data_IF_371846513431
#
_entry.id   IF_371846513431
#
_cell.length_a   1.000
_cell.length_b   1.000
_cell.length_c   1.000
_cell.angle_alpha   90.00
_cell.angle_beta   90.00
_cell.angle_gamma   90.00
#
_symmetry.space_group_name_H-M   'P 1'
#
loop_
_entity.id
_entity.type
_entity.pdbx_description
1 polymer ?
#
# COMPACT_ATOMS: atom_id res chain seq x y z
N UNK A 1 13.62 25.79 3.86
CA UNK A 1 12.62 25.28 5.02
C UNK A 1 11.52 26.00 4.98
N UNK A 2 9.91 25.15 4.93
CA UNK A 2 9.01 25.81 4.71
C UNK A 2 8.59 26.59 5.76
N UNK A 3 9.11 26.16 7.17
CA UNK A 3 8.57 27.02 8.43
C UNK A 3 7.92 25.84 9.34
N UNK A 4 7.66 24.31 8.58
CA UNK A 4 7.06 23.25 9.25
C UNK A 4 7.88 22.61 10.33
N UNK A 5 7.48 22.54 11.37
CA UNK A 5 8.25 20.91 12.10
C UNK A 5 7.05 20.04 12.14
N UNK A 6 7.53 18.88 11.62
CA UNK A 6 7.07 17.50 11.47
C UNK A 6 6.87 16.76 12.60
N UNK A 7 5.67 15.90 12.97
CA UNK A 7 5.51 14.98 13.98
C UNK A 7 5.49 13.75 13.59
N UNK A 8 6.28 13.15 13.06
CA UNK A 8 6.24 11.52 12.61
C UNK A 8 5.47 10.75 13.51
N UNK A 9 4.13 10.45 13.35
CA UNK A 9 3.39 9.42 13.55
C UNK A 9 3.07 8.63 12.80
N UNK A 10 3.58 7.32 12.46
CA UNK A 10 2.70 6.58 11.85
C UNK A 10 1.67 5.84 11.96
N UNK A 11 0.69 5.51 11.71
CA UNK A 11 -0.72 5.27 12.12
C UNK A 11 -0.98 3.58 11.77
N UNK A 12 -0.22 3.24 10.59
CA UNK A 12 -0.38 1.90 10.03
C UNK A 12 1.31 1.41 9.44
N UNK A 13 0.97 0.22 9.59
CA UNK A 13 2.71 -0.38 9.49
C UNK A 13 1.97 -1.86 8.38
N UNK A 14 3.14 -2.37 7.69
CA UNK A 14 2.79 -3.47 6.94
C UNK A 14 3.91 -4.18 7.37
N UNK A 15 2.79 -5.89 7.34
CA UNK A 15 3.51 -6.97 8.44
C UNK A 15 3.63 -7.74 6.92
N UNK A 16 4.63 -8.63 7.06
CA UNK A 16 4.74 -10.14 6.43
C UNK A 16 3.59 -11.01 6.85
N UNK A 17 3.24 -11.44 5.53
CA UNK A 17 2.22 -12.70 5.72
C UNK A 17 3.02 -13.98 5.30
N UNK A 18 2.90 -15.29 5.46
CA UNK A 18 3.67 -16.34 5.02
C UNK A 18 2.97 -16.73 3.87
N UNK A 19 3.75 -16.93 2.74
CA UNK A 19 4.16 -16.92 1.22
C UNK A 19 4.38 -18.40 0.78
N UNK A 20 3.14 -18.88 0.43
CA UNK A 20 3.29 -20.64 -0.29
C UNK A 20 3.90 -20.22 -1.66
N UNK A 21 4.74 -21.20 -1.73
CA UNK A 21 5.59 -21.00 -3.40
C UNK A 21 4.62 -21.65 -4.30
N UNK A 22 4.51 -21.13 -5.55
CA UNK A 22 3.32 -21.45 -6.51
C UNK A 22 4.03 -22.41 -7.22
N UNK A 23 3.40 -23.36 -7.68
CA UNK A 23 3.61 -24.83 -7.65
C UNK A 23 4.41 -25.06 -9.20
N UNK A 24 4.87 -23.86 -9.82
CA UNK A 24 5.92 -23.70 -10.76
C UNK A 24 6.46 -22.16 -10.94
N UNK A 25 7.48 -22.05 -11.82
CA UNK A 25 8.15 -21.24 -11.69
C UNK A 25 7.43 -20.16 -12.71
N UNK A 26 7.02 -18.58 -12.07
CA UNK A 26 6.04 -17.97 -12.84
C UNK A 26 6.87 -17.56 -14.22
N UNK A 27 6.11 -17.32 -15.36
CA UNK A 27 6.96 -16.50 -16.53
C UNK A 27 6.96 -14.87 -15.88
N UNK A 28 6.27 -14.38 -14.86
CA UNK A 28 6.01 -13.12 -15.22
C UNK A 28 5.54 -13.20 -13.74
N UNK A 29 5.95 -11.30 -12.80
CA UNK A 29 5.56 -11.14 -11.65
C UNK A 29 4.82 -9.50 -11.99
N UNK A 30 3.68 -9.48 -11.33
CA UNK A 30 3.19 -8.03 -11.00
C UNK A 30 2.73 -8.04 -10.27
N UNK A 31 3.25 -6.53 -9.77
CA UNK A 31 2.69 -6.00 -8.66
C UNK A 31 2.38 -4.46 -8.51
N UNK A 32 1.53 -4.28 -7.66
CA UNK A 32 0.90 -2.69 -7.50
C UNK A 32 1.30 -2.07 -6.65
N UNK A 33 2.06 -2.55 -5.71
CA UNK A 33 2.57 -1.57 -4.84
C UNK A 33 3.72 -2.00 -4.56
N UNK A 34 5.25 -0.77 -3.86
CA UNK A 34 6.42 -1.47 -3.42
C UNK A 34 6.33 -2.34 -1.94
N UNK A 35 5.13 -1.97 -1.24
CA UNK A 35 5.42 -2.81 -0.20
C UNK A 35 5.24 -4.57 -0.39
N UNK A 36 4.95 -5.03 -1.43
CA UNK A 36 4.96 -6.62 -1.81
C UNK A 36 6.17 -7.21 -2.08
N UNK A 37 7.66 -6.38 -2.17
CA UNK A 37 8.63 -6.47 -2.50
C UNK A 37 9.28 -6.42 -1.06
N UNK A 38 9.26 -5.78 0.14
CA UNK A 38 9.41 -5.47 0.91
C UNK A 38 9.54 -6.89 2.19
N UNK A 39 8.77 -7.44 1.70
CA UNK A 39 8.44 -8.50 2.78
C UNK A 39 8.68 -10.13 1.83
N UNK A 40 9.41 -10.02 0.82
CA UNK A 40 9.86 -11.44 -0.12
C UNK A 40 10.54 -12.53 0.98
N UNK A 41 9.92 -13.62 0.93
CA UNK A 41 10.70 -14.74 1.59
C UNK A 41 11.83 -14.97 0.66
N UNK A 42 12.99 -15.59 1.01
CA UNK A 42 14.33 -15.66 0.17
C UNK A 42 13.79 -16.86 -0.33
N UNK A 43 13.16 -17.96 -0.32
CA UNK A 43 12.93 -19.11 -1.41
C UNK A 43 11.60 -18.36 -2.45
N UNK A 44 10.83 -17.33 -1.96
CA UNK A 44 10.35 -16.93 -3.29
C UNK A 44 11.09 -15.85 -3.78
N UNK A 45 11.95 -15.31 -3.53
CA UNK A 45 13.41 -14.46 -4.24
C UNK A 45 13.94 -15.14 -4.91
N UNK A 46 14.34 -16.49 -4.49
CA UNK A 46 15.19 -17.66 -5.21
C UNK A 46 14.28 -17.83 -6.17
N UNK A 47 13.32 -18.35 -6.11
CA UNK A 47 12.66 -18.75 -7.38
C UNK A 47 12.21 -17.71 -8.51
N UNK A 48 12.25 -16.54 -8.17
CA UNK A 48 11.69 -15.37 -9.21
C UNK A 48 13.19 -14.97 -9.63
N UNK A 49 13.92 -15.41 -9.50
CA UNK A 49 15.46 -14.99 -10.26
C UNK A 49 15.36 -14.91 -11.71
N UNK A 50 15.45 -14.26 -12.37
CA UNK A 50 15.51 -14.03 -13.26
C UNK A 50 14.61 -13.70 -14.31
N UNK A 51 13.35 -13.85 -13.38
CA UNK A 51 11.89 -13.45 -14.02
C UNK A 51 11.29 -12.07 -14.12
N UNK A 52 10.97 -11.98 -15.40
CA UNK A 52 10.39 -10.83 -15.96
C UNK A 52 9.34 -10.02 -14.54
N UNK A 53 9.31 -9.11 -14.38
CA UNK A 53 8.49 -8.18 -13.21
C UNK A 53 7.91 -6.93 -13.85
N UNK A 54 6.46 -6.90 -14.06
CA UNK A 54 5.89 -5.89 -14.60
C UNK A 54 5.43 -4.62 -12.94
N UNK A 55 5.51 -3.64 -12.90
CA UNK A 55 4.85 -2.98 -11.77
C UNK A 55 4.04 -1.82 -12.02
N UNK A 56 3.01 -0.87 -11.39
CA UNK A 56 2.60 0.40 -12.00
C UNK A 56 3.56 1.18 -12.00
N UNK A 57 4.86 1.36 -11.08
CA UNK A 57 5.76 3.04 -10.95
C UNK A 57 6.71 2.65 -10.58
N UNK A 58 7.93 3.35 -10.73
CA UNK A 58 9.28 3.59 -10.50
C UNK A 58 9.14 3.44 -8.96
N UNK A 59 8.53 3.93 -8.22
CA UNK A 59 8.83 3.55 -6.63
C UNK A 59 8.58 1.94 -6.35
N UNK A 60 7.56 1.31 -7.24
CA UNK A 60 7.74 -0.22 -7.30
C UNK A 60 8.92 -0.97 -7.88
N UNK A 61 9.12 -0.53 -9.12
CA UNK A 61 9.91 -0.97 -9.63
C UNK A 61 11.69 -1.02 -8.72
N UNK A 62 11.33 0.21 -8.21
CA UNK A 62 13.10 0.70 -7.25
C UNK A 62 12.78 -0.59 -6.08
N UNK A 63 11.44 -0.65 -5.43
CA UNK A 63 11.20 -1.56 -4.47
C UNK A 63 11.83 -3.21 -5.08
N UNK A 64 11.55 -3.71 -6.15
CA UNK A 64 11.70 -5.05 -6.85
C UNK A 64 13.15 -5.13 -7.46
N UNK A 65 13.97 -4.23 -7.91
CA UNK A 65 14.97 -4.24 -8.21
C UNK A 65 15.84 -4.54 -6.46
N UNK A 66 15.57 -3.40 -5.83
CA UNK A 66 16.36 -3.74 -4.59
C UNK A 66 16.40 -4.85 -3.13
N UNK A 67 15.04 -6.09 -3.83
CA UNK A 67 14.35 -7.26 -3.40
C UNK A 67 15.64 -8.21 -4.75
N UNK A 68 16.23 -7.66 -5.42
CA UNK A 68 17.24 -8.40 -6.32
C UNK A 68 16.66 -8.75 -7.66
N UNK A 69 15.57 -8.17 -7.90
CA UNK A 69 14.77 -8.69 -9.47
C UNK A 69 15.30 -7.79 -10.23
N UNK A 70 15.93 -8.44 -11.53
CA UNK A 70 16.65 -7.78 -12.35
C UNK A 70 16.13 -7.12 -13.86
N UNK A 71 14.95 -7.85 -14.41
CA UNK A 71 14.12 -7.39 -15.22
C UNK A 71 12.61 -7.41 -14.90
N UNK A 72 12.98 -5.84 -14.59
CA UNK A 72 11.72 -5.18 -14.11
C UNK A 72 11.16 -3.48 -14.39
N UNK A 73 10.34 -3.79 -14.96
CA UNK A 73 9.26 -2.21 -16.03
C UNK A 73 8.39 -1.92 -14.98
N UNK A 74 8.37 -0.78 -15.58
CA UNK A 74 7.45 0.05 -14.58
C UNK A 74 6.19 0.24 -16.06
N UNK A 75 5.09 0.19 -15.60
CA UNK A 75 3.90 0.96 -16.36
C UNK A 75 3.32 2.09 -16.31
N UNK A 76 3.92 2.87 -15.98
CA UNK A 76 3.52 4.82 -16.52
C UNK A 76 2.20 5.30 -14.83
N UNK A 77 2.56 4.57 -13.53
CA UNK A 77 2.37 5.10 -12.28
C UNK A 77 1.07 4.48 -12.09
N UNK A 78 0.42 3.61 -12.98
CA UNK A 78 -1.19 3.46 -12.09
C UNK A 78 -1.73 2.11 -13.08
N UNK A 79 -2.37 1.55 -12.09
CA UNK A 79 -2.95 0.26 -12.45
C UNK A 79 -3.50 -0.07 -14.06
N UNK A 80 -3.97 1.21 -14.15
CA UNK A 80 -4.59 1.10 -15.45
C UNK A 80 -3.55 1.21 -16.89
N UNK A 81 -2.45 1.78 -16.95
CA UNK A 81 -1.21 1.54 -17.38
C UNK A 81 -0.86 0.14 -17.28
N UNK A 82 -0.73 -0.29 -16.32
CA UNK A 82 -0.07 -1.96 -15.95
C UNK A 82 -0.79 -2.88 -17.01
N UNK A 83 -2.63 -2.52 -16.51
CA UNK A 83 -3.51 -3.89 -17.43
C UNK A 83 -3.43 -3.38 -18.77
N UNK A 84 -3.28 -2.33 -19.40
CA UNK A 84 -2.79 -2.00 -20.48
C UNK A 84 -1.83 -2.87 -21.55
N UNK A 85 -0.75 -2.55 -20.82
CA UNK A 85 0.72 -3.27 -20.86
C UNK A 85 0.38 -4.55 -21.23
N UNK A 86 -0.50 -5.33 -19.93
CA UNK A 86 -0.32 -6.52 -19.67
C UNK A 86 -1.33 -7.05 -20.79
N UNK A 87 -2.35 -6.39 -21.09
CA UNK A 87 -3.20 -6.50 -22.12
C UNK A 87 -2.34 -6.92 -23.83
N UNK A 88 -1.26 -6.02 -24.11
CA UNK A 88 -0.55 -5.87 -25.19
C UNK A 88 0.67 -7.18 -25.16
N UNK A 89 0.85 -7.78 -23.96
CA UNK A 89 2.05 -8.78 -23.85
C UNK A 89 2.12 -9.99 -23.30
N UNK A 90 0.79 -10.18 -22.64
CA UNK A 90 0.05 -11.70 -21.87
C UNK A 90 -0.16 -12.34 -22.89
N UNK A 91 0.58 -13.78 -23.24
CA UNK A 91 0.15 -14.84 -24.09
C UNK A 91 -0.55 -16.12 -23.75
N UNK A 92 -1.91 -16.52 -24.01
CA UNK A 92 -2.24 -17.79 -23.93
C UNK A 92 -1.21 -18.69 -22.70
N UNK A 93 -1.51 -19.51 -21.76
CA UNK A 93 -1.09 -19.87 -20.85
C UNK A 93 0.28 -19.72 -20.33
N UNK A 94 0.74 -17.80 -20.47
CA UNK A 94 1.25 -17.42 -19.32
C UNK A 94 1.22 -17.64 -17.91
N UNK A 95 2.38 -17.88 -16.97
CA UNK A 95 1.64 -17.95 -15.88
C UNK A 95 2.48 -16.82 -15.17
N UNK A 96 1.72 -16.02 -14.53
CA UNK A 96 1.54 -15.16 -13.71
C UNK A 96 1.33 -14.94 -12.19
N UNK A 97 2.52 -14.54 -11.50
CA UNK A 97 2.69 -14.31 -10.24
C UNK A 97 2.22 -12.80 -9.73
N UNK A 98 0.95 -12.75 -9.24
CA UNK A 98 0.35 -11.49 -8.36
C UNK A 98 1.01 -11.40 -6.86
N UNK A 99 1.85 -10.00 -6.92
CA UNK A 99 2.42 -9.69 -5.46
C UNK A 99 1.42 -8.91 -5.31
N UNK A 100 0.23 -9.37 -4.04
CA UNK A 100 -0.14 -7.99 -3.45
C UNK A 100 -0.38 -7.67 -1.92
N UNK A 101 -0.92 -7.42 -1.18
CA UNK A 101 -1.23 -6.61 -0.26
C UNK A 101 -2.38 -7.57 0.18
N UNK A 102 -2.77 -8.14 1.16
CA UNK A 102 -3.99 -8.53 1.83
C UNK A 102 -5.34 -7.82 1.05
N UNK A 103 -4.91 -6.24 1.78
CA UNK A 103 -5.93 -5.56 1.49
C UNK A 103 -5.44 -4.66 0.16
N UNK A 104 -6.48 -5.00 -1.23
CA UNK A 104 -6.15 -4.37 -2.42
C UNK A 104 -7.48 -3.92 -3.50
N UNK A 105 -7.33 -3.46 -4.48
CA UNK A 105 -8.09 -3.28 -5.48
C UNK A 105 -7.99 -4.39 -6.55
N UNK A 106 -9.57 -4.83 -6.88
CA UNK A 106 -9.83 -5.89 -7.41
C UNK A 106 -9.59 -5.81 -8.95
N UNK A 107 -9.43 -4.19 -9.44
CA UNK A 107 -9.21 -4.12 -10.71
C UNK A 107 -8.13 -4.86 -11.58
N UNK A 108 -6.54 -5.59 -11.09
CA UNK A 108 -5.63 -6.14 -11.66
C UNK A 108 -6.31 -7.95 -11.49
N UNK A 109 -6.55 -7.74 -10.72
CA UNK A 109 -7.12 -9.55 -10.42
C UNK A 109 -8.61 -9.70 -11.77
N UNK A 110 -9.76 -8.93 -11.56
CA UNK A 110 -10.35 -9.45 -12.42
C UNK A 110 -9.93 -9.25 -14.00
N UNK A 111 -8.52 -8.17 -14.16
CA UNK A 111 -8.30 -8.30 -15.46
C UNK A 111 -7.45 -9.86 -15.68
N UNK A 112 -6.68 -10.48 -14.94
CA UNK A 112 -6.10 -11.44 -14.03
C UNK A 112 -7.06 -12.67 -14.69
N UNK A 113 -8.52 -12.79 -14.46
CA UNK A 113 -9.05 -13.75 -14.27
C UNK A 113 -9.49 -13.72 -15.77
N UNK A 114 -9.81 -12.46 -16.43
CA UNK A 114 -10.87 -12.47 -18.24
C UNK A 114 -9.48 -12.63 -18.85
N UNK A 115 -8.10 -12.51 -18.49
CA UNK A 115 -6.81 -13.12 -19.34
C UNK A 115 -7.15 -14.44 -20.00
N UNK A 116 -6.11 -15.06 -21.20
CA UNK A 116 -6.00 -16.33 -20.87
C UNK A 116 -5.11 -17.05 -19.92
N UNK A 117 -4.21 -15.87 -19.50
CA UNK A 117 -3.27 -16.60 -18.58
C UNK A 117 -3.92 -17.32 -17.14
N UNK A 118 -3.10 -18.16 -16.63
CA UNK A 118 -2.93 -18.41 -16.04
C UNK A 118 -2.25 -17.69 -14.65
N UNK A 119 -2.75 -17.61 -13.33
CA UNK A 119 -2.44 -16.52 -12.37
C UNK A 119 -2.58 -17.16 -11.01
N UNK A 120 -1.12 -17.08 -9.81
CA UNK A 120 -1.72 -17.44 -8.62
C UNK A 120 -1.39 -16.20 -8.28
N UNK A 121 -1.98 -16.40 -6.73
CA UNK A 121 -1.77 -14.94 -5.76
C UNK A 121 -0.97 -15.18 -4.73
N UNK A 122 -0.36 -13.79 -4.60
CA UNK A 122 0.57 -14.30 -2.95
C UNK A 122 0.14 -12.70 -2.22
N UNK A 123 -0.40 -12.99 -1.22
CA UNK A 123 -0.37 -11.72 -0.23
C UNK A 123 1.08 -11.74 0.57
N UNK A 124 1.64 -10.78 -0.24
CA UNK A 124 3.04 -10.68 0.50
C UNK A 124 3.12 -9.68 1.85
N UNK A 125 1.94 -9.34 2.41
CA UNK A 125 2.08 -8.21 3.49
C UNK A 125 0.66 -8.05 3.72
N UNK A 126 0.11 -7.88 4.89
CA UNK A 126 -0.93 -7.30 5.59
C UNK A 126 -0.38 -5.46 5.98
N UNK A 127 -1.65 -4.94 5.77
CA UNK A 127 -1.55 -3.13 6.44
C UNK A 127 -2.42 -3.53 7.95
N UNK A 128 -1.52 -3.19 8.60
CA UNK A 128 -1.99 -3.22 10.01
C UNK A 128 -1.95 -1.43 11.23
N UNK A 129 -3.17 -1.53 11.40
CA UNK A 129 -2.77 -0.26 12.77
C UNK A 129 -1.75 -0.30 13.62
N UNK A 130 -1.25 0.56 14.00
CA UNK A 130 -0.38 0.99 15.12
C UNK A 130 -1.29 1.73 16.27
N UNK A 131 -0.92 0.66 17.44
CA UNK A 131 -1.60 1.35 18.46
C UNK A 131 -0.76 2.19 18.88
N UNK A 132 -0.79 3.18 19.99
CA UNK A 132 -0.31 4.20 20.66
C UNK A 132 -0.34 4.46 22.07
N UNK A 133 0.29 4.21 22.86
CA UNK A 133 0.29 4.47 23.94
C UNK A 133 -0.44 5.73 24.42
N UNK A 134 -1.20 6.48 25.57
CA UNK A 134 -1.77 7.72 25.73
C UNK A 134 -0.20 8.42 25.81
N UNK A 135 0.92 8.10 26.66
CA UNK A 135 1.77 9.10 26.94
C UNK A 135 2.39 9.27 25.54
N UNK A 136 2.42 8.34 24.98
CA UNK A 136 3.39 8.58 23.22
C UNK A 136 2.18 9.72 22.22
N UNK A 137 1.18 9.38 22.43
CA UNK A 137 0.12 10.51 21.92
C UNK A 137 -0.16 11.86 22.24
N UNK A 138 0.32 11.60 24.01
CA UNK A 138 0.54 12.95 24.65
C UNK A 138 1.56 13.83 24.90
N UNK A 139 2.75 12.86 24.13
CA UNK A 139 4.09 13.70 23.72
C UNK A 139 4.18 13.87 22.34
N UNK A 140 3.15 12.89 21.58
CA UNK A 140 3.23 13.61 20.19
C UNK A 140 2.38 15.20 19.81
N UNK A 141 1.27 15.34 21.02
CA UNK A 141 1.08 17.00 20.55
C UNK A 141 1.02 17.89 21.70
N UNK A 142 2.32 17.41 22.66
CA UNK A 142 3.08 18.99 24.05
C UNK A 142 2.59 19.86 23.11
N UNK A 143 3.58 19.82 21.60
CA UNK A 143 3.47 21.12 21.11
C UNK A 143 2.17 21.97 20.75
N UNK A 144 0.84 21.27 21.45
CA UNK A 144 -0.21 22.01 21.06
C UNK A 144 -1.23 21.67 20.11
N UNK A 145 -1.87 21.98 19.00
CA UNK A 145 -2.58 21.77 17.96
C UNK A 145 -2.20 21.91 16.88
N UNK A 146 -1.91 20.70 16.39
CA UNK A 146 -1.41 20.73 14.70
C UNK A 146 -2.19 21.35 13.66
N UNK A 147 -1.34 21.96 12.40
CA UNK A 147 -1.43 23.11 11.61
C UNK A 147 -2.10 21.96 10.58
N UNK A 148 -1.59 21.09 10.26
CA UNK A 148 -2.14 20.33 8.95
C UNK A 148 -1.41 18.40 9.64
N UNK A 149 -2.30 17.46 9.29
CA UNK A 149 -1.90 16.23 9.05
C UNK A 149 -2.07 15.52 7.38
N UNK A 150 -0.94 14.99 7.11
CA UNK A 150 -0.65 14.12 6.10
C UNK A 150 -1.24 12.59 5.98
N UNK A 151 -2.27 12.39 4.93
CA UNK A 151 -2.98 11.23 4.95
C UNK A 151 -2.33 10.37 3.85
N UNK A 152 -1.74 9.28 3.75
CA UNK A 152 -1.23 8.87 2.29
C UNK A 152 -2.63 7.90 1.92
N UNK A 153 -3.72 7.24 2.87
CA UNK A 153 -4.20 5.99 2.20
C UNK A 153 -5.63 6.07 3.29
N UNK A 154 -6.50 4.93 2.44
CA UNK A 154 -7.17 5.39 3.12
C UNK A 154 -7.76 4.37 5.06
N UNK A 155 -6.65 3.49 4.72
CA UNK A 155 -6.14 2.73 5.94
C UNK A 155 -5.80 3.58 7.01
N UNK A 156 -4.97 4.74 6.67
CA UNK A 156 -4.63 5.89 7.38
C UNK A 156 -5.74 6.72 8.06
N UNK A 157 -6.18 7.02 7.59
CA UNK A 157 -7.94 7.60 7.59
C UNK A 157 -8.53 6.76 8.81
N UNK A 158 -8.78 5.37 8.57
CA UNK A 158 -9.60 4.66 9.29
C UNK A 158 -8.36 4.34 10.60
N UNK A 159 -7.29 4.37 10.43
CA UNK A 159 -6.53 4.53 11.66
C UNK A 159 -6.38 5.91 12.95
N UNK A 160 -6.60 6.60 12.05
CA UNK A 160 -6.70 7.89 12.74
C UNK A 160 -8.04 8.27 13.30
N UNK A 161 -8.84 7.60 12.87
CA UNK A 161 -10.65 7.81 13.43
C UNK A 161 -10.58 6.71 14.68
N UNK A 162 -9.52 5.76 14.34
CA UNK A 162 -9.91 4.50 15.61
C UNK A 162 -9.04 5.53 17.12
N UNK A 163 -8.15 6.19 16.91
CA UNK A 163 -7.86 7.10 18.00
C UNK A 163 -8.63 7.50 18.87
N UNK A 164 -9.48 7.25 20.01
CA UNK A 164 -9.87 7.46 21.27
C UNK A 164 -9.23 8.25 22.38
N UNK A 165 -7.84 8.90 22.34
CA UNK A 165 -7.51 9.86 22.92
C UNK A 165 -7.60 11.16 22.98
N UNK A 166 -7.87 11.51 23.91
CA UNK A 166 -9.27 12.90 23.98
C UNK A 166 -7.83 14.31 23.71
N UNK A 167 -6.39 14.25 24.70
CA UNK A 167 -5.36 15.52 24.09
C UNK A 167 -5.34 15.35 22.80
N UNK A 168 -5.23 14.17 21.98
CA UNK A 168 -4.34 13.84 20.68
C UNK A 168 -5.96 14.37 19.96
N UNK A 169 -7.08 13.91 19.81
CA UNK A 169 -8.19 14.57 18.94
C UNK A 169 -8.34 15.88 19.25
N UNK A 170 -8.01 16.43 20.47
CA UNK A 170 -8.34 17.84 20.59
C UNK A 170 -6.95 18.76 19.35
N UNK A 171 -5.78 17.88 20.00
CA UNK A 171 -4.56 18.69 19.01
C UNK A 171 -5.33 18.73 17.55
N UNK A 172 -5.64 17.22 16.81
CA UNK A 172 -5.72 17.73 15.48
C UNK A 172 -7.15 18.24 14.98
N UNK A 173 -7.78 18.95 16.11
CA UNK A 173 -9.26 18.93 15.30
C UNK A 173 -9.52 19.75 14.39
N UNK A 174 -8.37 20.81 14.66
CA UNK A 174 -8.77 22.32 13.44
C UNK A 174 -7.95 21.73 12.77
N UNK A 175 -7.28 20.60 12.82
CA UNK A 175 -5.96 20.35 11.82
C UNK A 175 -6.79 20.61 10.00
N UNK A 176 -5.97 20.90 9.28
CA UNK A 176 -6.22 20.69 7.49
C UNK A 176 -5.33 19.21 7.10
N UNK A 177 -6.52 19.09 7.07
CA UNK A 177 -6.51 17.05 6.31
C UNK A 177 -5.60 17.70 5.04
N UNK A 178 -4.44 16.78 4.86
CA UNK A 178 -3.85 17.08 3.12
C UNK A 178 -3.61 15.65 2.87
N UNK A 179 -4.67 14.85 1.86
CA UNK A 179 -5.03 13.79 0.99
C UNK A 179 -3.99 13.64 -0.01
N UNK A 180 -3.52 12.77 -0.40
CA UNK A 180 -2.89 12.21 -1.63
C UNK A 180 -4.09 12.19 -3.10
N UNK A 181 -5.50 11.34 -2.14
CA UNK A 181 -6.39 11.53 -3.56
C UNK A 181 -7.41 11.41 -3.14
N UNK A 182 -8.40 12.37 -3.86
CA UNK A 182 -9.66 12.00 -3.73
C UNK A 182 -10.48 11.18 -2.75
N UNK A 183 -10.12 9.91 -3.04
CA UNK A 183 -10.49 8.46 -2.48
C UNK A 183 -10.10 8.71 -0.89
N UNK A 184 -9.03 9.71 -0.79
CA UNK A 184 -8.37 9.18 0.73
C UNK A 184 -9.36 10.58 1.40
N UNK A 185 -9.45 11.93 0.55
CA UNK A 185 -10.54 12.82 1.43
C UNK A 185 -11.79 12.33 1.44
N UNK A 186 -12.77 11.48 0.82
CA UNK A 186 -13.84 10.55 0.84
C UNK A 186 -13.69 10.11 1.83
N UNK A 187 -12.85 9.13 2.34
CA UNK A 187 -12.75 8.12 3.32
C UNK A 187 -13.03 9.34 4.83
N UNK A 188 -14.05 8.89 5.54
CA UNK A 188 -14.34 9.57 6.95
C UNK A 188 -13.29 9.70 8.12
N UNK A 189 -13.15 10.80 8.23
CA UNK A 189 -11.82 10.99 9.28
C UNK A 189 -12.60 10.74 10.52
N UNK A 190 -13.71 11.80 10.29
CA UNK A 190 -14.81 11.97 11.49
C UNK A 190 -16.01 10.62 11.52
N UNK A 191 -15.77 9.79 12.58
CA UNK A 191 -17.16 9.30 12.07
C UNK A 191 -18.60 10.39 12.59
N UNK A 192 -19.62 10.37 11.84
CA UNK A 192 -20.68 11.15 12.30
C UNK A 192 -20.84 11.29 13.22
N UNK A 193 -20.39 11.84 14.16
CA UNK A 193 -21.05 12.63 15.62
C UNK A 193 -22.00 13.66 15.01
N UNK A 194 -22.96 12.94 14.87
CA UNK A 194 -24.45 13.86 14.92
C UNK A 194 -23.91 15.36 15.66
N UNK A 195 -23.95 15.92 15.08
CA UNK A 195 -24.41 17.46 15.44
C UNK A 195 -25.62 17.39 15.47
N UNK A 196 -26.55 17.49 16.60
CA UNK A 196 -28.07 17.66 16.97
C UNK A 196 -27.77 18.70 17.79
N UNK A 197 -28.44 19.53 16.62
CA UNK A 197 -29.00 20.73 16.99
C UNK A 197 -29.09 21.73 18.33
#
# INVERSE_FOLDING_TARGET
TLGYEPVLLPLTQTVALAQNLPAAKPNLVVATSPKAFFHLSEELRDMLTGVPVAVTGEGSAAAARNAGLTHVEAAGGNVAGLVDRLGRSILPATRVLYLAGRVRRPDLELFLQDSAAKFDLIEAYDTISVSYSTEKLRQASAGGSFSSALLTSVETVAALAGISNVDFTHAIEFSIFICLSERIAAADVVGEQEIRG
#
